data_IF_366833624236
#
_entry.id   IF_366833624236
#
_cell.length_a   1.000
_cell.length_b   1.000
_cell.length_c   1.000
_cell.angle_alpha   90.00
_cell.angle_beta   90.00
_cell.angle_gamma   90.00
#
_symmetry.space_group_name_H-M   'P 1'
#
loop_
_entity.id
_entity.type
_entity.pdbx_description
1 polymer ?
#
# COMPACT_ATOMS: atom_id res chain seq x y z
N UNK A 1 2.07 13.41 -1.52
CA UNK A 1 3.45 13.68 -0.51
C UNK A 1 4.01 12.39 -1.74
N UNK A 2 4.09 11.73 -1.89
CA UNK A 2 5.01 10.37 -2.80
C UNK A 2 4.97 10.99 -4.11
N UNK A 3 4.12 11.23 -5.00
CA UNK A 3 4.45 12.22 -5.96
C UNK A 3 5.63 13.19 -6.83
N UNK A 4 5.91 14.07 -5.42
CA UNK A 4 7.00 15.17 -5.37
C UNK A 4 8.68 14.53 -5.42
N UNK A 5 8.60 13.10 -4.58
CA UNK A 5 9.51 12.67 -4.53
C UNK A 5 10.26 12.18 -5.50
N UNK A 6 9.26 11.43 -6.60
CA UNK A 6 9.42 10.26 -7.41
C UNK A 6 10.21 11.32 -8.88
N UNK A 7 9.39 12.63 -8.82
CA UNK A 7 10.23 13.89 -9.75
C UNK A 7 12.29 14.46 -9.60
N UNK A 8 12.67 14.10 -8.65
CA UNK A 8 13.64 14.15 -8.38
C UNK A 8 14.79 13.06 -8.63
N UNK A 9 14.16 11.89 -8.85
CA UNK A 9 14.57 10.38 -9.89
C UNK A 9 14.94 10.81 -11.39
N UNK A 10 16.18 10.83 -11.79
CA UNK A 10 16.19 11.39 -13.67
C UNK A 10 16.61 9.52 -13.84
N UNK A 11 16.17 9.18 -14.87
CA UNK A 11 16.62 7.51 -15.68
C UNK A 11 15.27 7.14 -15.54
N UNK A 12 15.07 5.36 -15.58
CA UNK A 12 13.85 4.72 -15.39
C UNK A 12 12.46 5.06 -14.37
N UNK A 13 12.63 6.66 -13.87
CA UNK A 13 11.28 6.98 -13.11
C UNK A 13 10.23 7.50 -14.43
N UNK A 14 11.28 7.99 -15.46
CA UNK A 14 9.81 8.26 -16.43
C UNK A 14 8.81 7.00 -16.85
N UNK A 15 9.15 5.88 -16.68
CA UNK A 15 8.40 4.24 -16.37
C UNK A 15 7.34 4.59 -15.94
N UNK A 16 7.67 5.03 -14.51
CA UNK A 16 6.57 5.45 -13.58
C UNK A 16 5.42 6.55 -13.69
N UNK A 17 6.25 7.37 -14.56
CA UNK A 17 4.90 8.08 -14.98
C UNK A 17 4.25 7.55 -16.04
N UNK A 18 3.98 6.91 -16.76
CA UNK A 18 3.00 6.37 -16.99
C UNK A 18 2.19 5.97 -15.89
N UNK A 19 2.44 5.33 -15.24
CA UNK A 19 1.33 5.36 -13.98
C UNK A 19 0.91 6.69 -13.45
N UNK A 20 1.42 7.89 -13.89
CA UNK A 20 0.72 9.05 -13.16
C UNK A 20 -0.15 9.31 -14.49
N UNK A 21 -0.36 8.58 -15.67
CA UNK A 21 -1.54 8.98 -16.77
C UNK A 21 -2.77 8.77 -16.13
N UNK A 22 -2.73 7.46 -15.40
CA UNK A 22 -4.01 6.60 -14.47
C UNK A 22 -4.95 7.39 -13.81
N UNK A 23 -5.79 8.06 -14.47
CA UNK A 23 -6.88 9.13 -13.78
C UNK A 23 -7.17 8.43 -12.54
N UNK A 24 -7.57 9.75 -11.85
CA UNK A 24 -7.75 9.36 -10.66
C UNK A 24 -8.66 8.36 -10.55
N UNK A 25 -9.82 8.02 -11.16
CA UNK A 25 -11.16 7.55 -10.96
C UNK A 25 -10.33 5.57 -11.19
N UNK A 26 -9.66 5.45 -11.81
CA UNK A 26 -8.87 4.29 -12.39
C UNK A 26 -8.27 3.37 -11.14
N UNK A 27 -7.38 4.60 -10.25
CA UNK A 27 -6.75 4.10 -8.99
C UNK A 27 -7.21 4.22 -8.29
N UNK A 28 -8.80 4.91 -7.94
CA UNK A 28 -9.36 4.78 -6.70
C UNK A 28 -10.55 3.07 -7.04
N UNK A 29 -11.11 2.95 -8.03
CA UNK A 29 -11.79 1.55 -8.70
C UNK A 29 -10.78 0.47 -7.94
N UNK A 30 -9.48 0.50 -8.83
CA UNK A 30 -8.23 -0.58 -8.67
C UNK A 30 -7.49 -0.56 -7.30
N UNK A 31 -7.74 0.37 -6.37
CA UNK A 31 -7.89 0.23 -4.87
C UNK A 31 -8.96 -0.26 -4.17
N UNK A 32 -10.04 0.50 -5.01
CA UNK A 32 -11.44 -0.63 -3.91
C UNK A 32 -11.46 -1.99 -4.42
N UNK A 33 -11.16 -2.34 -5.39
CA UNK A 33 -11.11 -3.70 -5.87
C UNK A 33 -10.20 -4.52 -5.27
N UNK A 34 -8.94 -4.19 -5.06
CA UNK A 34 -7.93 -5.01 -4.27
C UNK A 34 -8.58 -4.70 -2.81
N UNK A 35 -8.87 -3.68 -2.06
CA UNK A 35 -9.61 -3.48 -0.68
C UNK A 35 -10.80 -4.63 -0.58
N UNK A 36 -11.25 -5.13 -1.56
CA UNK A 36 -12.43 -5.68 -1.79
C UNK A 36 -11.99 -6.99 -1.43
N UNK A 37 -11.02 -7.26 -2.05
CA UNK A 37 -10.55 -8.49 -2.56
C UNK A 37 -9.47 -8.87 -1.07
N UNK A 38 -8.81 -8.18 -0.44
CA UNK A 38 -7.60 -8.30 -0.08
C UNK A 38 -7.88 -9.44 1.30
N UNK A 39 -9.20 -9.14 2.01
CA UNK A 39 -9.16 -10.47 2.79
C UNK A 39 -9.56 -11.66 2.08
N UNK A 40 -9.87 -11.76 1.16
CA UNK A 40 -9.79 -12.84 0.12
C UNK A 40 -8.67 -13.52 -0.45
N UNK A 41 -7.96 -12.93 -0.57
CA UNK A 41 -6.62 -12.89 -0.68
C UNK A 41 -5.48 -13.64 0.39
N UNK A 42 -5.42 -12.77 1.18
CA UNK A 42 -4.27 -13.07 2.29
C UNK A 42 -4.94 -13.35 3.79
N UNK A 43 -6.30 -14.03 3.72
CA UNK A 43 -7.23 -13.79 4.82
C UNK A 43 -7.13 -12.75 5.59
N UNK A 44 -8.34 -13.10 6.56
CA UNK A 44 -8.44 -12.49 7.54
C UNK A 44 -8.03 -12.58 8.61
N UNK A 45 -7.59 -12.35 9.76
CA UNK A 45 -6.23 -12.49 10.93
C UNK A 45 -7.80 -11.88 11.88
N UNK A 46 -8.60 -12.73 12.44
CA UNK A 46 -9.58 -13.22 13.40
C UNK A 46 -9.46 -12.77 14.25
N UNK A 47 -7.93 -12.71 15.26
CA UNK A 47 -7.06 -12.75 16.06
C UNK A 47 -6.03 -11.78 15.91
N UNK A 48 -6.70 -10.57 16.97
CA UNK A 48 -5.20 -9.56 17.48
C UNK A 48 -4.09 -10.47 18.00
N UNK A 49 -2.80 -10.13 17.21
CA UNK A 49 -1.81 -11.39 17.33
C UNK A 49 -1.47 -10.34 18.93
N UNK A 50 -1.72 -10.66 19.90
CA UNK A 50 -1.41 -10.56 21.47
C UNK A 50 -0.19 -10.33 21.44
N UNK A 51 1.00 -9.27 21.93
CA UNK A 51 2.30 -9.68 21.65
C UNK A 51 3.09 -10.30 22.97
N UNK A 52 3.84 -11.36 22.76
CA UNK A 52 4.12 -12.27 23.97
C UNK A 52 5.08 -11.62 24.59
N UNK A 53 4.83 -11.87 25.85
CA UNK A 53 5.00 -11.19 27.07
C UNK A 53 6.86 -10.56 27.07
N UNK A 54 7.72 -11.62 25.68
CA UNK A 54 9.25 -10.91 25.39
C UNK A 54 9.10 -9.36 24.71
N UNK A 55 7.69 -9.50 23.81
CA UNK A 55 7.75 -7.92 22.63
C UNK A 55 6.96 -7.39 23.63
N UNK A 56 6.26 -7.26 24.53
CA UNK A 56 5.47 -5.96 25.34
C UNK A 56 6.22 -5.04 25.52
N UNK A 57 7.63 -4.82 26.23
CA UNK A 57 8.52 -3.96 26.10
C UNK A 57 9.18 -3.14 24.78
N UNK A 58 8.56 -3.50 23.77
CA UNK A 58 9.13 -2.83 22.16
C UNK A 58 7.84 -2.08 22.11
N UNK A 59 6.42 -2.19 22.67
CA UNK A 59 5.34 -1.28 22.51
C UNK A 59 5.22 -0.65 23.23
N UNK A 60 5.32 0.43 23.44
CA UNK A 60 5.17 1.95 23.92
C UNK A 60 3.79 2.71 23.70
#
# INVERSE_FOLDING_TARGET
AVLKIVRHFKGLWKLLLIFWIIPRPLRDVFYQFIAKYRYRWFGKKETCMLPSKENQNRFL
#
